data_IF_196596555931
#
_entry.id   IF_196596555931
#
_cell.length_a   1.000
_cell.length_b   1.000
_cell.length_c   1.000
_cell.angle_alpha   90.00
_cell.angle_beta   90.00
_cell.angle_gamma   90.00
#
_symmetry.space_group_name_H-M   'P 1'
#
loop_
_entity.id
_entity.type
_entity.pdbx_description
1 polymer ?
#
# COMPACT_ATOMS: atom_id res chain seq x y z
N UNK A 1 14.13 -15.67 -17.08
CA UNK A 1 12.59 -15.21 -16.91
C UNK A 1 12.35 -14.70 -15.53
N UNK A 2 11.95 -13.82 -15.33
CA UNK A 2 11.24 -13.03 -14.12
C UNK A 2 9.75 -12.80 -14.34
N UNK A 3 9.07 -13.52 -12.92
CA UNK A 3 7.89 -13.42 -12.74
C UNK A 3 7.54 -12.28 -11.87
N UNK A 4 6.21 -11.75 -12.17
CA UNK A 4 5.47 -10.24 -11.84
C UNK A 4 4.24 -10.92 -11.63
N UNK A 5 3.68 -10.91 -9.67
CA UNK A 5 1.72 -11.34 -9.08
C UNK A 5 1.66 -10.15 -8.37
N UNK A 6 -0.02 -9.99 -8.68
CA UNK A 6 -0.16 -8.86 -8.85
C UNK A 6 -1.57 -9.80 -7.96
N UNK A 7 -1.44 -9.18 -6.64
CA UNK A 7 -3.00 -9.59 -5.90
C UNK A 7 -3.63 -8.73 -5.23
N UNK A 8 -5.27 -8.69 -5.36
CA UNK A 8 -5.99 -7.86 -5.08
C UNK A 8 -6.89 -8.45 -3.73
N UNK A 9 -7.14 -7.88 -3.07
CA UNK A 9 -7.68 -8.29 -1.63
C UNK A 9 -8.46 -7.17 -0.97
N UNK A 10 -9.10 -7.68 0.00
CA UNK A 10 -9.36 -6.97 1.48
C UNK A 10 -8.71 -7.30 2.32
N UNK A 11 -8.30 -6.36 2.81
CA UNK A 11 -7.69 -6.42 4.39
C UNK A 11 -8.06 -7.24 5.15
N UNK A 12 -9.37 -7.39 5.78
CA UNK A 12 -10.01 -8.15 6.57
C UNK A 12 -10.03 -9.59 6.03
N UNK A 13 -9.98 -10.15 4.31
CA UNK A 13 -9.78 -11.36 4.24
C UNK A 13 -8.46 -11.69 4.40
N UNK A 14 -7.63 -11.12 4.60
CA UNK A 14 -6.46 -12.06 4.72
C UNK A 14 -5.72 -12.66 6.26
N UNK A 15 -5.59 -13.82 6.21
CA UNK A 15 -5.54 -14.31 7.64
C UNK A 15 -4.04 -13.65 8.98
N UNK A 16 -4.38 -13.96 9.83
CA UNK A 16 -3.32 -13.42 10.74
C UNK A 16 -3.68 -12.09 11.55
N UNK A 17 -2.52 -11.52 11.98
CA UNK A 17 -2.48 -10.13 12.71
C UNK A 17 -2.50 -8.87 11.75
N UNK A 18 -2.66 -7.82 11.64
CA UNK A 18 -2.88 -6.56 10.99
C UNK A 18 -1.38 -6.42 10.52
N UNK A 19 -0.69 -6.51 11.37
CA UNK A 19 1.22 -6.15 11.41
C UNK A 19 1.73 -6.79 10.33
N UNK A 20 1.19 -7.93 10.39
CA UNK A 20 1.81 -9.18 9.76
C UNK A 20 1.01 -9.89 8.13
N UNK A 21 -0.20 -9.37 7.81
CA UNK A 21 -0.64 -9.32 6.67
C UNK A 21 -0.14 -8.84 5.35
N UNK A 22 0.88 -8.02 5.62
CA UNK A 22 1.84 -8.24 3.80
C UNK A 22 2.91 -9.38 4.23
N UNK A 23 3.55 -10.13 5.29
CA UNK A 23 4.45 -11.26 5.07
C UNK A 23 2.93 -12.31 5.08
N UNK A 24 2.11 -12.31 5.27
CA UNK A 24 0.76 -13.35 4.94
C UNK A 24 0.50 -13.56 3.48
N UNK A 25 0.29 -12.30 2.53
CA UNK A 25 0.04 -12.53 1.59
C UNK A 25 1.35 -12.70 0.47
N UNK A 26 2.56 -12.62 1.15
CA UNK A 26 3.96 -12.66 0.36
C UNK A 26 4.21 -14.44 0.14
N UNK A 27 3.57 -14.85 1.65
CA UNK A 27 3.97 -16.35 2.10
C UNK A 27 2.57 -17.23 0.97
N UNK A 28 1.69 -17.06 0.89
CA UNK A 28 0.49 -17.16 0.09
C UNK A 28 1.03 -17.53 -1.34
N UNK A 29 1.28 -16.52 -1.43
CA UNK A 29 1.24 -16.15 -2.94
C UNK A 29 2.66 -16.90 -3.15
N UNK A 30 4.01 -16.91 -2.99
CA UNK A 30 5.27 -17.59 -2.95
C UNK A 30 4.73 -19.28 -2.55
N UNK A 31 3.79 -19.78 -2.00
CA UNK A 31 3.21 -21.08 -1.68
C UNK A 31 2.26 -21.72 -3.12
N UNK A 32 2.15 -20.84 -3.21
CA UNK A 32 0.72 -20.77 -4.65
C UNK A 32 1.60 -21.05 -5.83
N UNK A 33 2.51 -20.09 -6.03
CA UNK A 33 3.63 -20.23 -7.34
C UNK A 33 4.81 -21.17 -7.58
N UNK A 34 5.24 -21.31 -6.28
CA UNK A 34 6.84 -21.42 -6.41
C UNK A 34 6.95 -22.94 -5.24
N UNK A 35 5.83 -23.38 -4.56
CA UNK A 35 5.70 -24.12 -3.68
C UNK A 35 6.31 -24.06 -2.72
N UNK A 36 6.89 -22.81 -2.28
CA UNK A 36 7.76 -22.41 -1.03
C UNK A 36 8.00 -21.19 -0.40
N UNK A 37 7.99 -21.30 1.04
CA UNK A 37 7.86 -19.46 1.67
C UNK A 37 8.33 -18.19 0.94
N UNK A 38 8.03 -17.30 1.62
CA UNK A 38 8.38 -16.30 0.96
C UNK A 38 9.96 -15.90 1.36
N UNK A 39 10.73 -15.91 0.22
CA UNK A 39 12.23 -15.61 0.81
C UNK A 39 12.81 -14.20 0.38
N UNK A 40 12.80 -12.89 1.16
CA UNK A 40 13.48 -11.91 1.30
C UNK A 40 14.94 -11.87 0.28
N UNK A 41 15.59 -12.72 0.45
CA UNK A 41 16.74 -12.43 -0.37
C UNK A 41 16.67 -12.83 -1.85
N UNK A 42 15.63 -13.10 -2.46
CA UNK A 42 14.97 -13.29 -3.59
C UNK A 42 13.84 -12.96 -4.07
N UNK A 43 12.88 -12.54 -3.12
CA UNK A 43 12.16 -11.81 -3.40
C UNK A 43 11.88 -10.32 -3.42
N UNK A 44 10.58 -10.05 -3.80
CA UNK A 44 10.09 -8.64 -3.47
C UNK A 44 9.19 -8.44 -3.56
N UNK A 45 8.19 -8.05 -2.35
CA UNK A 45 6.78 -7.43 -2.07
C UNK A 45 6.85 -5.89 -1.82
N UNK A 46 5.82 -5.64 -2.90
CA UNK A 46 5.05 -4.22 -2.52
C UNK A 46 3.27 -4.11 -2.05
N UNK A 47 3.59 -3.27 -1.40
CA UNK A 47 1.83 -2.99 -1.17
C UNK A 47 1.48 -2.10 -1.00
N UNK A 48 -0.07 -1.81 -1.74
CA UNK A 48 -0.38 -0.40 -1.70
C UNK A 48 -2.15 -0.79 -1.11
N UNK A 49 -2.56 0.25 -0.59
CA UNK A 49 -3.43 0.59 0.26
C UNK A 49 -3.28 0.37 1.70
N UNK A 50 -3.90 0.23 2.40
CA UNK A 50 -3.81 -0.14 4.31
C UNK A 50 -4.25 -1.24 4.18
N UNK A 51 -3.52 -2.16 4.42
CA UNK A 51 -3.57 -3.34 4.94
C UNK A 51 -3.91 -4.13 6.05
N UNK A 52 -3.24 -2.98 7.23
CA UNK A 52 -3.43 -3.11 8.28
C UNK A 52 -4.96 -3.13 9.10
N UNK A 53 -5.86 -2.37 8.20
CA UNK A 53 -7.02 -1.90 8.97
C UNK A 53 -7.90 -2.36 7.82
N UNK A 54 -9.05 -2.91 8.43
CA UNK A 54 -10.51 -3.50 7.59
C UNK A 54 -10.96 -2.80 6.91
N UNK A 55 -11.58 -3.58 6.17
CA UNK A 55 -12.56 -3.12 4.58
C UNK A 55 -11.74 -2.39 3.82
N UNK A 56 -10.68 -2.06 3.93
CA UNK A 56 -9.90 -1.21 3.29
C UNK A 56 -9.45 -2.39 1.50
N UNK A 57 -9.74 -2.24 0.45
CA UNK A 57 -8.92 -2.72 -0.54
C UNK A 57 -7.75 -2.93 -0.79
N UNK A 58 -7.07 -3.54 -1.20
CA UNK A 58 -5.48 -3.32 -0.71
C UNK A 58 -4.62 -4.52 -2.31
N UNK A 59 -3.75 -4.50 -2.36
CA UNK A 59 -2.68 -4.85 -3.33
C UNK A 59 -1.46 -5.17 -2.74
N UNK A 60 -1.28 -6.31 -3.47
CA UNK A 60 0.31 -6.57 -3.06
C UNK A 60 0.78 -7.63 -4.62
N UNK A 61 2.30 -6.65 -4.21
CA UNK A 61 2.94 -7.00 -6.02
C UNK A 61 4.23 -8.10 -5.48
N UNK A 62 3.98 -9.14 -6.07
CA UNK A 62 5.12 -9.89 -5.90
C UNK A 62 5.85 -9.98 -6.63
N UNK A 63 7.15 -9.73 -7.04
CA UNK A 63 7.64 -10.24 -7.89
C UNK A 63 9.25 -11.30 -7.33
N UNK A 64 9.95 -11.98 -8.53
CA UNK A 64 10.53 -12.76 -8.57
C UNK A 64 11.48 -12.61 -9.49
N UNK A 65 13.12 -13.08 -9.75
CA UNK A 65 14.13 -13.14 -10.68
C UNK A 65 14.80 -12.13 -10.66
N UNK A 66 16.07 -11.74 -11.65
CA UNK A 66 16.81 -10.77 -11.88
C UNK A 66 15.90 -9.44 -12.25
N UNK A 67 16.32 -8.60 -11.36
CA UNK A 67 15.90 -6.86 -11.35
C UNK A 67 16.21 -6.87 -13.29
N UNK A 68 17.05 -6.62 -13.98
CA UNK A 68 17.30 -6.01 -15.01
C UNK A 68 16.63 -7.00 -16.49
N UNK A 69 15.63 -7.98 -15.81
CA UNK A 69 15.15 -8.98 -16.67
C UNK A 69 14.36 -8.40 -17.59
N UNK A 70 14.47 -8.07 -19.11
CA UNK A 70 13.42 -7.84 -19.59
C UNK A 70 12.33 -8.42 -20.21
N UNK A 71 12.50 -10.11 -19.79
CA UNK A 71 11.46 -11.00 -20.26
C UNK A 71 10.65 -11.45 -18.61
N UNK A 72 9.64 -10.36 -18.42
CA UNK A 72 8.83 -10.65 -16.76
C UNK A 72 7.62 -11.28 -17.50
N UNK A 73 7.23 -12.50 -16.90
CA UNK A 73 5.32 -12.75 -16.89
C UNK A 73 4.88 -12.16 -16.02
N UNK A 74 3.99 -11.74 -16.18
CA UNK A 74 3.00 -10.84 -15.32
C UNK A 74 1.69 -12.11 -15.04
N UNK A 75 1.40 -12.22 -13.48
CA UNK A 75 0.17 -12.63 -13.38
C UNK A 75 -0.73 -11.83 -12.41
N UNK A 76 -2.37 -12.07 -12.57
CA UNK A 76 -2.87 -11.54 -12.01
C UNK A 76 -3.79 -12.65 -10.48
N UNK A 77 -3.94 -12.09 -9.61
CA UNK A 77 -5.02 -12.72 -8.68
C UNK A 77 -6.17 -12.21 -7.69
N UNK A 78 -7.15 -12.50 -7.37
CA UNK A 78 -7.63 -11.95 -6.36
C UNK A 78 -7.87 -12.81 -5.36
N UNK A 79 -7.40 -12.57 -3.92
CA UNK A 79 -8.04 -13.29 -2.73
C UNK A 79 -9.24 -13.31 -2.50
N UNK A 80 -9.99 -14.45 -1.92
CA UNK A 80 -11.21 -13.88 -1.62
C UNK A 80 -11.31 -14.64 -0.03
N UNK A 81 -10.09 -14.56 0.96
CA UNK A 81 -10.35 -15.10 2.11
C UNK A 81 -10.07 -16.41 1.82
N UNK A 82 -9.63 -17.12 0.69
CA UNK A 82 -9.29 -18.84 1.27
C UNK A 82 -8.68 -19.12 0.21
N UNK A 83 -8.60 -18.66 -1.33
CA UNK A 83 -7.56 -19.29 -2.33
C UNK A 83 -7.43 -18.19 -3.47
N UNK A 84 -5.84 -18.30 -4.35
CA UNK A 84 -5.92 -17.25 -4.99
C UNK A 84 -7.02 -17.40 -6.22
N UNK A 85 -7.79 -16.72 -6.92
CA UNK A 85 -8.16 -17.10 -8.36
C UNK A 85 -7.86 -16.37 -9.21
N UNK A 86 -7.47 -16.88 -10.07
CA UNK A 86 -6.77 -16.50 -11.84
C UNK A 86 -7.61 -14.92 -11.69
N UNK A 87 -6.79 -13.92 -12.91
CA UNK A 87 -7.84 -13.05 -13.26
C UNK A 87 -7.36 -12.49 -14.62
N UNK A 88 -7.70 -12.22 -15.22
CA UNK A 88 -6.94 -11.55 -16.30
C UNK A 88 -6.52 -10.26 -16.16
N UNK A 89 -4.71 -9.92 -17.25
CA UNK A 89 -4.33 -8.70 -17.09
C UNK A 89 -5.64 -8.05 -17.90
N UNK A 90 -5.92 -7.11 -17.34
CA UNK A 90 -6.69 -5.89 -18.00
C UNK A 90 -5.83 -4.87 -18.29
N UNK A 91 -6.39 -3.87 -19.51
CA UNK A 91 -5.70 -2.39 -19.40
C UNK A 91 -5.81 -1.84 -18.28
N UNK A 92 -6.60 -1.89 -17.03
CA UNK A 92 -6.58 -0.81 -16.21
C UNK A 92 -5.43 -1.28 -15.45
N UNK A 93 -5.42 -2.29 -15.44
CA UNK A 93 -3.75 -2.98 -14.48
C UNK A 93 -2.93 -2.90 -14.39
N UNK A 94 -2.72 -3.30 -15.89
CA UNK A 94 -1.29 -2.98 -17.33
C UNK A 94 -0.88 -1.64 -16.42
N UNK A 95 -2.05 -0.66 -16.82
CA UNK A 95 -1.61 0.77 -16.88
C UNK A 95 -1.37 1.04 -14.93
N UNK A 96 -1.99 0.45 -13.88
CA UNK A 96 -1.61 0.53 -13.05
C UNK A 96 0.46 0.10 -13.01
N UNK A 97 0.54 -1.21 -13.20
CA UNK A 97 2.12 -2.07 -13.44
C UNK A 97 3.09 -1.04 -13.65
N UNK A 98 2.66 -0.05 -14.63
CA UNK A 98 3.81 1.12 -14.91
C UNK A 98 4.46 1.93 -14.27
N UNK A 99 3.47 2.29 -12.93
CA UNK A 99 3.99 3.01 -12.25
C UNK A 99 5.07 2.31 -10.81
N UNK A 100 4.91 0.94 -11.12
CA UNK A 100 5.78 0.09 -10.10
C UNK A 100 7.15 -0.74 -11.05
N UNK A 101 7.93 0.12 -10.79
CA UNK A 101 8.79 -0.47 -11.86
C UNK A 101 9.50 -2.25 -11.38
N UNK A 102 9.75 -3.02 -12.23
CA UNK A 102 10.26 -4.20 -12.05
C UNK A 102 11.56 -4.31 -11.00
N UNK A 103 12.79 -3.21 -11.86
CA UNK A 103 13.86 -2.92 -11.61
C UNK A 103 14.58 -3.07 -10.10
N UNK A 104 13.38 -2.72 -9.26
CA UNK A 104 13.71 -2.59 -8.03
C UNK A 104 14.12 -1.09 -7.65
N UNK A 105 14.28 -0.11 -8.35
CA UNK A 105 14.54 1.35 -8.11
C UNK A 105 13.20 1.38 -7.36
N UNK A 106 13.06 1.66 -6.18
CA UNK A 106 11.87 2.27 -5.17
C UNK A 106 12.57 3.73 -5.93
N UNK A 107 11.33 4.29 -6.85
CA UNK A 107 11.06 6.09 -6.79
C UNK A 107 11.73 6.16 -5.13
N UNK A 108 12.70 7.02 -5.24
CA UNK A 108 13.88 7.42 -4.03
C UNK A 108 12.96 8.01 -3.28
N UNK A 109 12.53 7.67 -2.17
CA UNK A 109 11.42 8.31 -1.55
C UNK A 109 11.78 10.48 -1.85
N UNK A 110 10.54 10.61 -2.18
CA UNK A 110 10.82 12.23 -2.07
C UNK A 110 10.86 12.07 -0.86
N UNK A 111 12.05 12.89 -0.13
CA UNK A 111 12.59 13.74 1.31
C UNK A 111 10.81 14.58 1.55
N UNK A 112 10.35 14.17 1.98
CA UNK A 112 9.16 14.99 2.43
C UNK A 112 9.59 15.59 3.59
N UNK A 113 8.62 16.49 3.76
CA UNK A 113 8.99 17.94 4.31
C UNK A 113 8.37 17.18 6.50
N UNK A 114 9.23 17.83 7.17
CA UNK A 114 8.35 17.91 8.21
C UNK A 114 7.65 18.56 8.42
N UNK A 115 6.10 18.56 9.15
CA UNK A 115 5.32 19.63 9.73
C UNK A 115 5.94 20.72 9.80
N UNK A 116 6.92 20.91 10.66
CA UNK A 116 7.95 22.39 10.62
C UNK A 116 8.31 22.90 9.71
N UNK A 117 8.55 22.37 8.87
CA UNK A 117 9.63 22.22 7.38
C UNK A 117 8.02 22.86 5.93
N UNK A 118 7.50 22.41 6.39
CA UNK A 118 5.67 22.85 5.32
C UNK A 118 5.51 23.73 5.86
N UNK A 119 5.04 24.14 6.88
CA UNK A 119 4.03 25.22 7.72
C UNK A 119 5.23 26.33 7.36
N UNK A 120 6.38 26.32 7.92
CA UNK A 120 7.57 27.31 7.05
C UNK A 120 7.33 27.68 5.93
N UNK A 121 7.61 26.95 4.61
CA UNK A 121 7.48 26.97 3.40
C UNK A 121 6.53 27.20 2.71
N UNK A 122 5.28 26.57 3.12
CA UNK A 122 4.03 26.98 2.49
C UNK A 122 2.83 27.91 3.55
N UNK A 123 3.18 28.14 4.49
CA UNK A 123 2.47 28.88 5.26
C UNK A 123 1.53 28.15 6.06
N UNK A 124 0.68 28.62 7.48
CA UNK A 124 -0.19 28.43 8.04
C UNK A 124 -1.40 27.83 7.52
N UNK A 125 -1.83 28.43 6.53
CA UNK A 125 -3.33 28.11 5.88
C UNK A 125 -2.83 26.56 5.09
N UNK A 126 -2.18 26.21 4.12
CA UNK A 126 -1.81 25.15 3.45
C UNK A 126 -1.27 24.34 4.47
N UNK A 127 -0.79 24.56 5.63
CA UNK A 127 -0.86 23.63 6.47
C UNK A 127 -2.23 22.94 7.25
N UNK A 128 -2.79 23.86 7.75
CA UNK A 128 -4.28 23.83 8.47
C UNK A 128 -4.71 22.60 7.02
N UNK A 129 -4.70 22.95 5.93
CA UNK A 129 -5.39 22.00 4.42
C UNK A 129 -4.81 20.87 4.57
N UNK A 130 -3.17 20.49 4.96
CA UNK A 130 -2.39 19.59 4.52
C UNK A 130 -2.80 18.34 6.27
N UNK A 131 -3.06 19.10 7.48
CA UNK A 131 -4.01 18.05 8.36
C UNK A 131 -5.52 17.87 8.16
N UNK A 132 -5.61 18.32 7.73
CA UNK A 132 -7.59 18.06 7.58
C UNK A 132 -7.26 17.18 6.38
N UNK A 133 -6.71 17.18 5.31
CA UNK A 133 -6.41 16.05 4.65
C UNK A 133 -5.88 14.44 4.89
N UNK A 134 -5.26 14.34 6.29
CA UNK A 134 -4.64 13.54 6.66
C UNK A 134 -6.00 12.58 7.72
N UNK A 135 -6.42 14.13 8.52
CA UNK A 135 -8.06 13.39 9.05
C UNK A 135 -9.24 12.98 8.70
N UNK A 136 -8.89 13.46 6.97
CA UNK A 136 -10.15 12.89 6.28
C UNK A 136 -9.61 11.17 5.82
N UNK A 137 -8.05 11.23 5.30
CA UNK A 137 -7.58 10.02 4.67
C UNK A 137 -7.88 9.05 6.52
N UNK A 138 -7.35 9.33 7.39
CA UNK A 138 -7.25 8.54 8.71
C UNK A 138 -8.61 8.22 8.88
N UNK A 139 -9.83 8.39 8.72
CA UNK A 139 -11.35 8.32 9.22
C UNK A 139 -11.52 7.21 8.16
N UNK A 140 -11.21 7.95 6.77
CA UNK A 140 -11.29 6.73 5.69
C UNK A 140 -10.94 5.61 5.81
N UNK A 141 -9.78 5.12 6.36
CA UNK A 141 -9.27 3.82 6.83
C UNK A 141 -9.60 3.09 7.73
N UNK A 142 -10.26 3.96 9.20
CA UNK A 142 -11.24 3.20 9.96
C UNK A 142 -9.96 3.38 10.89
N UNK A 143 -8.70 4.59 11.08
CA UNK A 143 -7.91 4.68 12.06
C UNK A 143 -8.32 5.91 13.07
N UNK A 144 -8.39 5.74 13.99
CA UNK A 144 -7.75 6.77 15.29
C UNK A 144 -7.32 7.99 14.91
N UNK A 145 -7.53 9.31 15.40
CA UNK A 145 -6.62 9.90 15.31
C UNK A 145 -5.79 10.18 16.42
N UNK A 146 -4.32 10.77 15.78
CA UNK A 146 -3.43 11.07 16.46
C UNK A 146 -3.49 12.15 17.80
N UNK A 147 -2.50 12.07 18.86
CA UNK A 147 -2.54 13.09 19.83
C UNK A 147 -2.78 14.23 19.19
N UNK A 148 -1.41 14.80 18.63
CA UNK A 148 -1.34 15.85 17.48
C UNK A 148 -2.17 16.41 16.59
N UNK A 149 -3.28 15.33 16.18
CA UNK A 149 -4.13 15.77 15.55
C UNK A 149 -5.76 16.03 16.21
N UNK A 150 -5.77 15.46 17.15
CA UNK A 150 -6.81 16.10 18.47
C UNK A 150 -6.99 17.07 19.15
N UNK A 151 -5.39 17.20 19.11
CA UNK A 151 -4.98 18.33 19.74
C UNK A 151 -5.03 19.81 19.13
N UNK A 152 -4.42 19.73 17.64
CA UNK A 152 -4.93 20.89 16.58
C UNK A 152 -6.25 20.51 16.02
N UNK A 153 -7.36 20.13 16.37
CA UNK A 153 -8.75 20.28 16.27
C UNK A 153 -9.53 21.33 17.32
N UNK A 154 -8.71 20.64 18.47
CA UNK A 154 -9.31 21.42 19.53
C UNK A 154 -8.49 22.63 19.96
N UNK A 155 -7.57 23.49 19.21
CA UNK A 155 -7.08 25.08 18.72
C UNK A 155 -8.09 25.02 17.36
N UNK A 156 -8.64 24.48 17.13
CA UNK A 156 -9.27 25.21 15.49
C UNK A 156 -10.44 24.28 15.11
N UNK A 157 -11.55 24.24 16.66
CA UNK A 157 -12.84 24.01 16.70
C UNK A 157 -13.57 23.87 14.92
N UNK A 158 -13.25 25.69 14.70
CA UNK A 158 -13.73 25.92 13.47
C UNK A 158 -13.53 24.96 11.98
N UNK A 159 -12.81 24.07 12.22
CA UNK A 159 -12.27 23.57 10.99
C UNK A 159 -12.97 21.91 11.05
N UNK A 160 -13.74 21.85 12.19
CA UNK A 160 -14.51 20.18 12.38
C UNK A 160 -15.18 20.47 11.09
N UNK A 161 -16.16 21.36 11.20
CA UNK A 161 -17.19 21.65 9.96
C UNK A 161 -16.95 21.42 8.64
N UNK A 162 -15.90 20.94 8.29
CA UNK A 162 -14.78 20.51 6.77
C UNK A 162 -14.67 19.26 6.87
N UNK A 163 -14.66 18.61 8.03
CA UNK A 163 -14.14 16.99 8.08
C UNK A 163 -15.24 15.84 7.79
#
# INVERSE_FOLDING_TARGET
>A
MAKRILVQCRSHDIPGEPDERRTTMANIVCEHTWNRPFDKDQDRVQSSGQYRYDQNRVYFLIDNGPLDSRDVSTSVYRWNGKELLAMPLNPVIAGYLQTYPFDGKRNTASKGYSDEEYRLKFGEERFQELILERIRQRRKWGQDLLSSEKEFLEKHPELLTQL
#
